data_IF_742432992865
#
_entry.id   IF_742432992865
#
_cell.length_a   1.000
_cell.length_b   1.000
_cell.length_c   1.000
_cell.angle_alpha   90.00
_cell.angle_beta   90.00
_cell.angle_gamma   90.00
#
_symmetry.space_group_name_H-M   'P 1'
#
loop_
_entity.id
_entity.type
_entity.pdbx_description
1 polymer ?
#
# COMPACT_ATOMS: atom_id res chain seq x y z
N UNK A 1 -19.70 14.35 14.48
CA UNK A 1 -18.49 14.72 14.03
C UNK A 1 -18.09 13.00 13.33
N UNK A 2 -17.73 12.71 12.17
CA UNK A 2 -17.99 11.59 11.74
C UNK A 2 -16.17 10.85 12.03
N UNK A 3 -15.81 9.83 11.43
CA UNK A 3 -14.30 9.39 11.55
C UNK A 3 -13.70 10.06 10.83
N UNK A 4 -14.14 10.63 9.85
CA UNK A 4 -13.17 11.37 8.73
C UNK A 4 -12.92 12.85 9.75
N UNK A 5 -13.95 13.35 10.44
CA UNK A 5 -13.89 14.44 10.85
C UNK A 5 -12.64 14.36 11.81
N UNK A 6 -12.54 13.17 12.70
CA UNK A 6 -11.68 12.61 13.99
C UNK A 6 -10.37 12.99 13.37
N UNK A 7 -10.02 11.32 11.80
CA UNK A 7 -9.16 11.76 11.30
C UNK A 7 -8.34 12.85 10.81
N UNK A 8 -9.03 14.06 10.58
CA UNK A 8 -8.48 15.03 10.03
C UNK A 8 -7.75 16.32 11.13
N UNK A 9 -8.55 16.18 12.41
CA UNK A 9 -8.15 16.73 13.86
C UNK A 9 -6.96 15.65 14.31
N UNK A 10 -6.67 14.51 13.57
CA UNK A 10 -5.43 13.90 14.35
C UNK A 10 -4.58 14.51 13.60
N UNK A 11 -4.85 14.70 12.40
CA UNK A 11 -3.89 14.96 11.37
C UNK A 11 -2.69 16.59 11.55
N UNK A 12 -3.57 17.72 12.22
CA UNK A 12 -3.81 18.88 12.99
C UNK A 12 -2.52 18.72 13.71
N UNK A 13 -2.33 17.59 14.04
CA UNK A 13 -1.08 17.71 15.66
C UNK A 13 0.16 17.82 14.87
N UNK A 14 0.28 17.49 13.39
CA UNK A 14 1.50 17.01 12.23
C UNK A 14 2.10 18.71 11.76
N UNK A 15 3.08 18.91 11.99
CA UNK A 15 3.12 20.35 11.83
C UNK A 15 3.53 20.22 10.11
N UNK A 16 3.42 21.40 9.28
CA UNK A 16 3.14 21.43 7.87
C UNK A 16 4.38 20.93 7.14
N UNK A 17 5.41 21.59 8.17
CA UNK A 17 6.86 21.72 7.83
C UNK A 17 7.57 20.16 8.22
N UNK A 18 6.63 19.39 8.64
CA UNK A 18 7.44 17.81 9.59
C UNK A 18 7.79 17.19 8.04
N UNK A 19 9.42 16.64 8.32
CA UNK A 19 10.00 16.31 6.77
C UNK A 19 9.02 14.78 6.87
N UNK A 20 8.68 14.32 7.72
CA UNK A 20 7.44 12.59 7.92
C UNK A 20 6.36 12.73 7.63
N UNK A 21 5.59 13.82 7.60
CA UNK A 21 4.35 15.15 7.54
C UNK A 21 3.28 13.76 7.03
N UNK A 22 3.78 13.04 5.95
CA UNK A 22 2.86 11.86 4.99
C UNK A 22 2.91 10.82 6.00
N UNK A 23 3.92 9.99 5.57
CA UNK A 23 4.32 8.82 6.85
C UNK A 23 3.88 8.52 8.03
N UNK A 24 3.47 10.11 8.86
CA UNK A 24 2.86 9.58 10.04
C UNK A 24 1.37 9.96 9.94
N UNK A 25 1.30 11.10 8.71
CA UNK A 25 -0.49 10.82 8.64
C UNK A 25 -1.09 9.40 7.80
N UNK A 26 -0.46 8.80 6.91
CA UNK A 26 -0.84 7.47 6.67
C UNK A 26 -0.60 6.27 7.70
N UNK A 27 0.35 6.13 9.16
CA UNK A 27 0.48 5.39 9.72
C UNK A 27 -0.71 5.88 10.74
N UNK A 28 -1.35 7.17 10.65
CA UNK A 28 -2.43 7.59 11.60
C UNK A 28 -3.49 7.23 11.22
N UNK A 29 -3.90 7.05 9.46
CA UNK A 29 -5.12 6.63 9.42
C UNK A 29 -5.38 5.18 9.26
N UNK A 30 -4.01 4.35 9.01
CA UNK A 30 -4.10 2.98 9.30
C UNK A 30 -3.85 2.27 10.85
N UNK A 31 -3.28 2.66 11.80
CA UNK A 31 -3.52 2.51 13.14
C UNK A 31 -4.28 3.17 13.87
N UNK A 32 -4.48 4.40 13.59
CA UNK A 32 -4.87 5.18 15.08
C UNK A 32 -6.77 5.32 14.60
N UNK A 33 -7.29 4.65 13.58
CA UNK A 33 -8.52 5.25 13.32
C UNK A 33 -9.53 4.26 14.19
N UNK A 34 -8.88 3.02 14.48
CA UNK A 34 -9.25 2.04 15.61
C UNK A 34 -9.31 2.85 16.87
N UNK A 35 -8.62 3.29 18.00
CA UNK A 35 -8.61 4.01 18.56
C UNK A 35 -9.76 5.57 18.47
N UNK A 36 -9.77 6.19 17.47
CA UNK A 36 -11.03 6.94 17.24
C UNK A 36 -12.40 6.82 17.29
N UNK A 37 -12.56 5.07 16.96
CA UNK A 37 -13.76 4.91 17.55
C UNK A 37 -14.07 4.64 18.54
N UNK A 38 -13.25 4.19 19.51
CA UNK A 38 -13.10 4.35 20.98
C UNK A 38 -13.82 5.60 21.80
N UNK A 39 -12.19 6.26 21.05
CA UNK A 39 -12.37 7.88 21.91
C UNK A 39 -13.28 8.78 21.59
N UNK A 40 -14.30 9.02 22.17
CA UNK A 40 -14.97 10.51 21.60
C UNK A 40 -14.45 11.48 21.65
N UNK A 41 -15.62 11.76 21.52
CA UNK A 41 -14.96 14.09 20.67
C UNK A 41 -14.15 14.62 22.78
N UNK A 42 -15.05 14.34 23.84
CA UNK A 42 -14.07 14.17 25.01
C UNK A 42 -12.78 13.44 25.41
N UNK A 43 -12.71 12.74 24.80
CA UNK A 43 -11.63 12.27 25.21
C UNK A 43 -10.27 12.52 23.88
N UNK A 44 -10.57 12.96 23.14
CA UNK A 44 -9.77 13.10 21.77
C UNK A 44 -8.30 13.85 22.39
N UNK A 45 -8.62 15.03 22.66
CA UNK A 45 -7.18 15.49 23.27
C UNK A 45 -6.25 14.86 24.06
N UNK A 46 -6.59 14.12 24.86
CA UNK A 46 -5.96 13.16 25.26
C UNK A 46 -5.07 12.02 24.93
N UNK A 47 -6.00 11.59 23.60
CA UNK A 47 -4.89 10.88 22.52
C UNK A 47 -4.03 11.89 21.38
N UNK A 48 -4.63 13.20 21.24
CA UNK A 48 -3.48 13.38 20.48
C UNK A 48 -2.75 14.08 21.58
N UNK A 49 -2.54 14.53 22.39
CA UNK A 49 -1.31 14.71 23.65
C UNK A 49 -0.35 13.58 23.40
N UNK A 50 -0.78 12.10 23.39
CA UNK A 50 0.08 10.98 23.42
C UNK A 50 0.85 11.05 22.09
N UNK A 51 -0.26 11.22 20.47
CA UNK A 51 0.45 10.64 19.31
C UNK A 51 1.34 12.16 19.05
N UNK A 52 1.11 13.44 19.92
CA UNK A 52 2.30 14.75 19.92
C UNK A 52 3.67 14.50 20.14
N UNK A 53 3.58 13.22 21.22
CA UNK A 53 4.94 12.57 21.84
C UNK A 53 5.95 12.11 20.93
N UNK A 54 6.96 12.75 20.99
CA UNK A 54 8.44 12.69 19.90
C UNK A 54 8.83 11.15 20.58
N UNK A 55 8.69 10.68 21.43
CA UNK A 55 9.06 8.81 22.06
C UNK A 55 7.69 8.52 21.52
N UNK A 56 7.08 8.75 21.27
CA UNK A 56 5.98 7.70 20.43
C UNK A 56 6.21 7.36 18.47
N UNK A 57 7.72 8.03 18.01
CA UNK A 57 7.95 8.15 16.80
C UNK A 57 9.01 7.81 16.80
N UNK A 58 9.50 6.56 16.46
CA UNK A 58 11.10 5.97 16.48
C UNK A 58 11.01 6.34 14.50
N UNK A 59 13.15 6.76 14.57
CA UNK A 59 13.49 6.39 12.87
C UNK A 59 13.92 5.35 12.32
N UNK A 60 13.42 5.10 11.28
CA UNK A 60 13.65 3.72 10.73
C UNK A 60 14.28 3.69 9.17
N UNK A 61 14.61 2.83 8.72
CA UNK A 61 15.69 2.84 7.79
C UNK A 61 14.90 2.50 5.93
N UNK A 62 13.32 2.51 6.64
CA UNK A 62 12.08 2.11 5.89
C UNK A 62 11.88 3.11 4.47
N UNK A 63 11.41 3.16 3.60
CA UNK A 63 10.97 4.53 3.04
C UNK A 63 10.21 5.48 3.68
N UNK A 64 9.77 5.05 4.99
CA UNK A 64 8.81 5.52 5.71
C UNK A 64 9.66 7.17 6.41
N UNK A 65 10.75 6.49 6.45
CA UNK A 65 11.66 7.02 7.55
C UNK A 65 11.38 7.54 8.46
N UNK A 66 10.47 6.92 9.52
CA UNK A 66 10.09 6.88 10.49
C UNK A 66 8.57 5.80 10.92
N UNK A 67 8.54 5.65 12.39
CA UNK A 67 7.42 4.56 12.42
C UNK A 67 6.91 4.81 13.83
N UNK A 68 5.91 4.60 13.89
CA UNK A 68 4.89 4.85 15.20
C UNK A 68 5.07 3.97 16.36
N UNK A 69 5.80 3.93 17.55
CA UNK A 69 5.61 2.74 18.13
C UNK A 69 4.24 2.84 19.15
N UNK A 70 3.44 2.03 18.40
CA UNK A 70 2.34 1.38 18.38
C UNK A 70 1.96 0.64 20.04
N UNK A 71 3.08 -0.52 20.39
CA UNK A 71 2.80 -0.57 21.67
C UNK A 71 3.27 0.51 23.00
N UNK A 72 4.04 1.64 22.48
CA UNK A 72 4.61 2.25 23.66
C UNK A 72 3.18 3.68 23.40
N UNK A 73 2.60 3.55 22.43
CA UNK A 73 1.34 4.70 22.92
C UNK A 73 0.06 3.88 23.15
N UNK A 74 -0.13 2.38 22.84
CA UNK A 74 -0.69 1.65 23.73
C UNK A 74 -0.93 1.54 24.78
N UNK A 75 -0.05 1.38 25.20
CA UNK A 75 0.66 1.34 26.94
C UNK A 75 0.52 3.04 27.71
N UNK A 76 0.60 3.96 26.99
CA UNK A 76 0.51 5.28 27.19
C UNK A 76 -0.97 5.61 27.22
N UNK A 77 -1.71 5.00 26.37
CA UNK A 77 -2.89 5.14 26.27
C UNK A 77 -4.13 3.92 27.67
N UNK A 78 -3.67 3.68 28.66
CA UNK A 78 -4.11 2.60 29.22
C UNK A 78 -3.54 2.54 30.57
N UNK A 79 -2.61 3.66 30.55
CA UNK A 79 -1.94 4.24 32.07
C UNK A 79 -2.93 4.90 33.10
N UNK A 80 -3.50 4.26 34.29
CA UNK A 80 -3.98 4.58 35.40
C UNK A 80 -3.95 6.39 35.64
N UNK A 81 -2.89 7.18 35.76
CA UNK A 81 -2.49 8.06 35.64
C UNK A 81 -2.34 8.45 33.78
N UNK A 82 -2.97 9.38 33.45
CA UNK A 82 -2.67 9.93 32.59
C UNK A 82 -1.58 10.43 31.89
N UNK A 83 -0.77 10.48 31.01
CA UNK A 83 0.16 11.35 30.89
C UNK A 83 0.23 12.69 31.22
N UNK A 84 1.15 12.89 32.36
CA UNK A 84 1.14 14.08 32.33
C UNK A 84 0.03 14.86 33.74
N UNK A 85 -0.19 13.58 34.68
CA UNK A 85 -0.46 13.66 36.30
C UNK A 85 -2.29 13.94 35.69
N UNK A 86 -3.05 14.46 34.88
CA UNK A 86 -4.41 14.10 35.12
C UNK A 86 -5.14 12.38 35.19
N UNK A 87 -6.28 12.03 35.78
CA UNK A 87 -6.88 10.97 35.46
C UNK A 87 -6.92 10.51 34.12
N UNK A 88 -6.30 9.55 33.72
CA UNK A 88 -6.92 8.94 32.30
C UNK A 88 -8.49 8.88 32.51
N UNK A 89 -9.06 9.27 30.98
CA UNK A 89 -10.64 10.12 30.77
C UNK A 89 -11.46 8.27 30.33
N UNK A 90 -10.50 7.23 29.73
CA UNK A 90 -11.47 5.97 30.20
C UNK A 90 -11.21 5.12 31.02
N UNK A 91 -12.83 4.61 31.00
CA UNK A 91 -12.93 3.72 32.01
C UNK A 91 -12.28 2.23 31.93
N UNK A 92 -12.11 1.42 33.54
CA UNK A 92 -11.29 0.44 33.11
C UNK A 92 -11.84 -0.46 32.05
N UNK A 93 -13.05 -0.78 31.65
CA UNK A 93 -13.70 -1.80 30.48
C UNK A 93 -12.65 -1.62 29.40
N UNK A 94 -12.77 -0.46 28.85
CA UNK A 94 -12.18 -0.01 27.18
C UNK A 94 -10.68 0.11 27.58
N UNK A 95 -9.87 0.44 28.61
CA UNK A 95 -8.60 0.07 29.21
C UNK A 95 -8.05 -1.40 28.60
N UNK A 96 -8.82 -2.28 29.31
CA UNK A 96 -8.96 -4.04 29.46
C UNK A 96 -9.17 -4.34 27.75
N UNK A 97 -10.22 -3.17 27.18
CA UNK A 97 -10.17 -3.50 25.57
C UNK A 97 -9.13 -3.33 24.67
N UNK A 98 -8.42 -2.23 25.15
CA UNK A 98 -7.17 -1.65 24.27
C UNK A 98 -5.78 -2.76 24.86
N UNK A 99 -6.12 -3.12 25.83
CA UNK A 99 -4.56 -4.31 26.34
C UNK A 99 -4.90 -5.30 25.73
N UNK A 100 -6.07 -6.17 25.21
CA UNK A 100 -7.01 -7.19 25.26
C UNK A 100 -6.31 -6.91 23.30
N UNK A 101 -6.42 -5.63 22.76
CA UNK A 101 -6.41 -5.63 21.40
C UNK A 101 -4.97 -5.56 21.00
N UNK A 102 -4.40 -4.89 21.97
CA UNK A 102 -2.59 -4.80 21.73
C UNK A 102 -1.81 -5.82 22.39
N UNK A 103 -2.59 -6.84 22.67
CA UNK A 103 -1.58 -8.30 23.37
C UNK A 103 -0.69 -7.37 24.58
N UNK A 104 -0.89 -6.29 25.42
CA UNK A 104 -0.16 -6.03 26.79
C UNK A 104 -0.27 -6.88 28.07
N UNK A 105 0.08 -8.40 27.72
CA UNK A 105 -0.20 -9.52 28.38
C UNK A 105 -0.56 -8.91 29.83
N UNK A 106 1.03 -8.49 30.45
CA UNK A 106 0.84 -7.91 31.51
C UNK A 106 -0.17 -7.06 32.83
N UNK A 107 -0.93 -6.18 31.82
CA UNK A 107 -1.90 -5.05 31.86
C UNK A 107 -2.86 -6.03 31.76
N UNK A 108 -3.12 -6.79 30.34
CA UNK A 108 -4.60 -8.21 30.72
C UNK A 108 -4.99 -8.25 31.98
N UNK A 109 -3.19 -8.90 32.75
CA UNK A 109 -3.86 -9.42 33.55
C UNK A 109 -3.99 -8.55 35.39
N UNK A 110 -3.17 -7.60 35.23
CA UNK A 110 -3.62 -6.30 36.24
C UNK A 110 -5.09 -5.62 35.89
N UNK A 111 -5.28 -5.72 35.18
CA UNK A 111 -6.97 -5.10 35.01
C UNK A 111 -7.94 -6.22 35.13
N UNK A 112 -7.75 -7.63 34.80
CA UNK A 112 -8.35 -8.40 34.98
C UNK A 112 -8.39 -8.50 36.68
N UNK A 113 -7.47 -8.47 37.35
CA UNK A 113 -7.68 -8.31 38.87
C UNK A 113 -8.27 -7.38 39.65
N UNK A 114 -8.18 -6.56 38.76
CA UNK A 114 -8.96 -5.39 39.38
C UNK A 114 -10.33 -5.92 39.02
N UNK A 115 -11.20 -5.85 38.39
CA UNK A 115 -12.37 -6.42 38.37
C UNK A 115 -12.40 -7.50 38.81
N UNK A 116 -12.03 -8.31 39.35
CA UNK A 116 -12.06 -9.54 40.23
C UNK A 116 -12.29 -8.91 41.73
N UNK A 117 -11.43 -7.84 41.80
CA UNK A 117 -11.39 -7.07 43.61
C UNK A 117 -12.71 -6.34 43.75
N UNK A 118 -13.17 -5.20 42.58
CA UNK A 118 -14.47 -4.62 42.49
C UNK A 118 -15.45 -5.58 42.61
N UNK A 119 -15.99 -6.77 41.62
CA UNK A 119 -16.90 -7.08 42.13
C UNK A 119 -16.50 -8.41 43.35
N UNK A 120 -15.72 -8.31 44.20
CA UNK A 120 -15.45 -9.18 45.44
C UNK A 120 -15.06 -10.34 45.23
N UNK A 121 -14.72 -11.30 44.12
CA UNK A 121 -14.70 -12.32 43.81
C UNK A 121 -14.05 -12.81 45.23
N UNK A 122 -14.03 -14.23 45.87
CA UNK A 122 -13.25 -14.70 46.69
C UNK A 122 -12.45 -15.76 45.40
N UNK A 123 -11.16 -16.07 46.28
CA UNK A 123 -10.12 -17.04 45.85
C UNK A 123 -11.21 -18.25 46.26
N UNK A 124 -10.98 -19.24 44.94
CA UNK A 124 -11.81 -20.23 44.85
C UNK A 124 -13.35 -19.80 44.08
N UNK A 125 -13.75 -19.17 44.49
CA UNK A 125 -15.47 -18.93 43.57
C UNK A 125 -15.04 -19.14 42.23
N UNK A 126 -15.63 -20.25 41.74
CA UNK A 126 -15.64 -20.33 40.36
C UNK A 126 -16.62 -19.88 39.18
N UNK A 127 -17.81 -19.97 40.83
CA UNK A 127 -19.10 -19.73 40.00
C UNK A 127 -19.11 -18.14 39.56
N UNK A 128 -18.55 -17.55 40.79
CA UNK A 128 -18.55 -15.86 40.77
C UNK A 128 -17.66 -15.48 39.65
N UNK A 129 -16.62 -16.25 39.44
CA UNK A 129 -15.40 -16.07 38.31
C UNK A 129 -16.12 -16.20 37.20
N UNK A 130 -16.46 -17.12 36.93
CA UNK A 130 -17.53 -17.63 36.01
C UNK A 130 -18.12 -16.75 35.30
N UNK A 131 -18.88 -16.08 35.99
CA UNK A 131 -20.31 -14.76 35.56
C UNK A 131 -19.01 -14.06 35.14
N UNK A 132 -17.84 -13.44 36.03
CA UNK A 132 -17.29 -12.54 35.47
C UNK A 132 -16.66 -11.95 34.16
N UNK A 133 -16.25 -13.75 33.70
CA UNK A 133 -15.51 -14.11 32.22
C UNK A 133 -16.71 -13.27 31.94
N UNK A 134 -18.27 -13.98 31.89
CA UNK A 134 -19.03 -13.78 30.99
C UNK A 134 -19.65 -12.29 30.96
N UNK A 135 -19.33 -11.20 31.98
CA UNK A 135 -19.75 -10.48 31.65
C UNK A 135 -18.86 -9.42 31.02
N UNK A 136 -17.48 -9.52 30.94
CA UNK A 136 -16.04 -9.24 30.19
C UNK A 136 -16.11 -9.43 28.69
N UNK A 137 -16.97 -10.72 28.68
CA UNK A 137 -16.28 -11.55 27.51
C UNK A 137 -17.61 -11.45 26.24
N UNK A 138 -18.70 -11.26 27.61
CA UNK A 138 -20.31 -11.37 26.91
C UNK A 138 -20.88 -10.11 26.15
N UNK A 139 -20.50 -9.05 26.41
CA UNK A 139 -20.80 -7.44 25.90
C UNK A 139 -21.26 -7.35 24.89
N UNK A 140 -21.95 -6.60 24.60
CA UNK A 140 -22.28 -6.24 23.20
C UNK A 140 -21.08 -5.48 22.36
N UNK A 141 -20.01 -5.17 22.96
CA UNK A 141 -19.21 -4.06 22.75
C UNK A 141 -17.77 -5.24 22.64
N UNK A 142 -18.02 -6.57 22.83
CA UNK A 142 -17.01 -7.31 23.16
C UNK A 142 -16.46 -7.75 22.13
N UNK A 143 -15.33 -7.47 21.91
CA UNK A 143 -14.17 -8.02 20.59
C UNK A 143 -13.84 -9.21 20.53
N UNK A 144 -13.77 -10.40 20.42
CA UNK A 144 -12.90 -11.81 19.45
C UNK A 144 -11.83 -11.76 20.53
N UNK A 145 -10.86 -10.59 20.22
CA UNK A 145 -9.57 -10.46 21.40
C UNK A 145 -10.11 -10.54 23.11
N UNK A 146 -11.16 -9.62 23.68
CA UNK A 146 -11.47 -9.78 24.91
C UNK A 146 -12.26 -10.82 25.28
N UNK A 147 -12.23 -11.90 24.15
CA UNK A 147 -13.24 -13.11 24.33
C UNK A 147 -12.11 -14.17 24.78
N UNK A 148 -11.06 -14.33 23.78
CA UNK A 148 -9.71 -14.90 24.35
C UNK A 148 -8.98 -14.34 25.43
N UNK A 149 -8.64 -13.39 25.69
CA UNK A 149 -8.38 -13.00 27.17
C UNK A 149 -8.52 -13.43 28.35
N UNK A 150 -10.17 -12.91 28.52
CA UNK A 150 -10.75 -13.41 29.45
C UNK A 150 -10.63 -14.98 29.99
N UNK A 151 -10.85 -15.73 28.83
CA UNK A 151 -10.99 -17.32 29.43
C UNK A 151 -9.56 -17.96 29.11
N UNK A 152 -8.71 -17.08 28.44
CA UNK A 152 -7.35 -17.58 28.67
C UNK A 152 -6.73 -16.78 29.85
N UNK A 153 -6.86 -16.12 30.33
CA UNK A 153 -5.88 -15.82 32.16
C UNK A 153 -6.98 -16.31 33.25
N UNK A 154 -8.09 -16.70 33.07
CA UNK A 154 -9.38 -16.66 34.15
C UNK A 154 -8.88 -18.77 34.06
N UNK A 155 -7.95 -19.18 33.17
CA UNK A 155 -8.35 -20.72 33.11
C UNK A 155 -9.32 -21.53 32.88
N UNK A 156 -10.40 -20.48 32.00
CA UNK A 156 -11.71 -21.15 31.32
C UNK A 156 -11.15 -21.57 29.92
N UNK A 157 -10.33 -21.46 29.31
CA UNK A 157 -9.45 -21.46 27.90
C UNK A 157 -10.70 -22.51 27.43
N UNK A 158 -10.92 -23.93 27.90
CA UNK A 158 -11.79 -25.05 27.76
C UNK A 158 -13.30 -24.74 27.02
N UNK A 159 -13.77 -23.22 27.56
CA UNK A 159 -14.92 -23.35 27.62
C UNK A 159 -15.48 -22.74 26.45
N UNK A 160 -14.03 -22.35 25.18
CA UNK A 160 -13.98 -21.85 24.12
C UNK A 160 -13.81 -22.90 23.24
N UNK A 161 -14.79 -23.24 21.80
CA UNK A 161 -14.50 -23.94 20.75
C UNK A 161 -13.33 -23.22 20.00
N UNK A 162 -11.97 -24.24 20.40
CA UNK A 162 -10.95 -24.14 19.63
C UNK A 162 -10.94 -24.50 18.31
N UNK A 163 -11.87 -25.30 17.53
CA UNK A 163 -12.08 -26.33 16.76
C UNK A 163 -10.62 -26.84 16.79
N UNK A 164 -10.03 -27.46 17.48
CA UNK A 164 -9.35 -28.67 17.44
C UNK A 164 -7.52 -28.15 17.37
N UNK A 165 -7.94 -26.48 17.62
CA UNK A 165 -6.19 -25.52 17.58
C UNK A 165 -5.71 -25.16 19.16
N UNK A 166 -4.22 -25.19 18.41
CA UNK A 166 -3.38 -24.63 20.02
C UNK A 166 -3.76 -23.46 20.01
N UNK A 167 -4.37 -23.14 21.52
CA UNK A 167 -4.39 -21.77 22.22
C UNK A 167 -4.15 -20.70 21.45
N UNK A 168 -2.62 -20.86 20.74
CA UNK A 168 -1.73 -19.58 20.65
C UNK A 168 -2.26 -19.31 19.09
N UNK A 169 -2.66 -20.64 18.05
CA UNK A 169 -2.91 -20.55 16.96
C UNK A 169 -4.20 -19.75 16.88
N UNK A 170 -4.95 -20.26 18.02
CA UNK A 170 -6.64 -19.98 17.91
C UNK A 170 -6.71 -18.22 18.23
N UNK A 171 -5.26 -17.77 19.37
CA UNK A 171 -5.61 -16.41 19.46
C UNK A 171 -4.84 -15.90 18.26
N UNK A 172 -4.21 -15.93 17.46
CA UNK A 172 -3.78 -15.41 16.44
C UNK A 172 -4.58 -15.53 15.36
N UNK A 173 -5.70 -16.54 15.40
CA UNK A 173 -6.65 -16.18 14.44
C UNK A 173 -7.80 -15.21 14.53
N UNK A 174 -7.74 -15.00 16.11
CA UNK A 174 -8.86 -14.26 16.70
C UNK A 174 -8.01 -12.83 16.15
N UNK A 175 -6.56 -12.60 17.00
CA UNK A 175 -6.04 -11.13 15.77
C UNK A 175 -6.08 -10.98 14.85
N UNK A 176 -5.94 -11.44 13.98
CA UNK A 176 -5.81 -11.23 12.58
C UNK A 176 -7.01 -11.36 11.76
N UNK A 177 -7.89 -12.65 12.38
CA UNK A 177 -8.98 -12.62 11.35
C UNK A 177 -10.57 -12.10 12.07
N UNK A 178 -10.84 -12.77 13.35
CA UNK A 178 -11.78 -12.81 13.80
C UNK A 178 -12.35 -11.06 14.42
N UNK A 179 -10.80 -10.55 14.88
CA UNK A 179 -11.16 -9.54 15.88
C UNK A 179 -11.98 -8.27 14.45
N UNK A 180 -12.82 -7.13 14.96
CA UNK A 180 -13.36 -6.44 14.11
C UNK A 180 -12.00 -5.20 14.48
N UNK A 181 -11.03 -4.96 15.27
CA UNK A 181 -10.53 -4.36 15.76
C UNK A 181 -8.62 -4.78 15.70
N UNK A 182 -8.41 -5.60 14.80
CA UNK A 182 -7.10 -6.38 14.14
C UNK A 182 -6.34 -5.39 14.95
N UNK A 183 -4.91 -5.62 15.57
CA UNK A 183 -3.73 -5.01 15.21
C UNK A 183 -2.85 -5.71 15.13
N UNK A 184 -1.70 -4.98 14.50
CA UNK A 184 -0.31 -5.87 14.19
C UNK A 184 0.35 -6.11 15.40
N UNK A 185 0.10 -5.75 16.41
CA UNK A 185 1.01 -6.06 17.60
C UNK A 185 0.40 -7.35 18.24
N UNK A 186 -1.14 -7.93 18.13
CA UNK A 186 -1.61 -8.87 18.47
C UNK A 186 -1.59 -9.52 17.47
N UNK A 187 -0.98 -9.59 16.34
CA UNK A 187 -0.24 -10.61 15.15
C UNK A 187 1.05 -10.39 15.60
N UNK A 188 1.67 -10.39 15.60
CA UNK A 188 3.16 -10.35 16.71
C UNK A 188 2.79 -10.86 17.48
N UNK A 189 2.38 -10.68 18.68
CA UNK A 189 2.47 -11.72 19.55
C UNK A 189 2.40 -12.83 19.91
N UNK A 190 0.98 -13.36 19.01
CA UNK A 190 1.02 -14.81 19.00
C UNK A 190 1.36 -15.01 17.98
N UNK A 191 2.00 -15.09 17.00
CA UNK A 191 2.83 -15.36 16.08
C UNK A 191 4.32 -15.98 16.82
N UNK A 192 4.58 -14.85 17.63
CA UNK A 192 6.04 -14.99 18.75
C UNK A 192 6.18 -16.44 19.29
N UNK A 193 4.52 -16.50 20.33
CA UNK A 193 4.29 -18.05 20.86
C UNK A 193 4.27 -18.91 19.92
N UNK A 194 3.37 -18.49 18.81
CA UNK A 194 3.43 -19.74 17.53
C UNK A 194 4.82 -20.27 16.99
N UNK A 195 5.60 -19.16 17.10
CA UNK A 195 6.49 -19.80 16.29
C UNK A 195 7.99 -20.63 17.11
N UNK A 196 7.33 -20.22 18.75
CA UNK A 196 8.21 -20.59 20.01
C UNK A 196 7.83 -21.96 19.45
N UNK A 197 6.87 -22.66 19.60
CA UNK A 197 6.32 -23.95 20.23
C UNK A 197 7.23 -25.20 19.26
N UNK A 198 7.57 -25.99 19.78
CA UNK A 198 8.01 -26.94 19.53
C UNK A 198 7.35 -27.80 18.52
N UNK A 199 8.35 -28.59 17.79
CA UNK A 199 7.94 -29.83 16.33
C UNK A 199 6.96 -30.56 17.05
N UNK A 200 7.21 -30.94 18.04
CA UNK A 200 5.94 -31.96 19.02
C UNK A 200 4.96 -31.52 18.97
N UNK A 201 4.68 -30.12 19.32
CA UNK A 201 3.28 -29.37 19.23
C UNK A 201 2.76 -28.84 18.13
N UNK A 202 3.45 -28.43 17.02
CA UNK A 202 3.31 -27.72 15.65
C UNK A 202 4.16 -27.87 15.06
N UNK A 203 3.85 -28.44 13.92
CA UNK A 203 5.16 -28.86 13.24
C UNK A 203 5.45 -27.20 12.00
N UNK A 204 6.73 -26.88 11.91
CA UNK A 204 7.17 -26.04 11.07
C UNK A 204 6.30 -25.81 9.48
N UNK A 205 5.62 -27.12 9.24
CA UNK A 205 4.84 -26.74 7.93
C UNK A 205 3.26 -26.43 8.11
N UNK A 206 2.44 -26.99 9.92
CA UNK A 206 1.39 -26.01 10.18
C UNK A 206 1.90 -24.76 10.29
N UNK A 207 2.96 -24.46 10.99
CA UNK A 207 3.52 -22.48 11.49
C UNK A 207 3.08 -22.20 9.77
N UNK A 208 3.73 -22.78 8.93
CA UNK A 208 3.87 -21.67 8.11
C UNK A 208 2.24 -22.03 6.94
N UNK A 209 1.18 -22.72 7.45
CA UNK A 209 0.28 -22.92 6.86
C UNK A 209 -0.92 -22.21 7.45
N UNK A 210 -0.88 -21.74 8.74
CA UNK A 210 -1.24 -21.10 9.29
C UNK A 210 -1.19 -19.73 9.17
N UNK A 211 -0.27 -19.19 9.16
CA UNK A 211 0.67 -17.70 8.71
C UNK A 211 0.24 -17.23 7.27
N UNK A 212 0.30 -18.27 6.65
CA UNK A 212 -0.16 -18.21 4.90
C UNK A 212 -1.70 -17.86 4.93
N UNK A 213 -2.57 -18.44 5.46
CA UNK A 213 -3.85 -18.08 5.88
C UNK A 213 -4.21 -17.13 5.95
N UNK A 214 -3.12 -16.53 6.84
CA UNK A 214 -3.85 -15.08 7.67
C UNK A 214 -3.13 -14.19 6.68
N UNK A 215 -1.85 -14.19 5.91
CA UNK A 215 -1.57 -13.11 5.04
C UNK A 215 -2.67 -13.33 4.13
N UNK A 216 -3.16 -14.33 3.34
CA UNK A 216 -4.12 -14.22 2.26
C UNK A 216 -5.65 -13.26 2.66
N UNK A 217 -5.86 -13.65 3.91
CA UNK A 217 -6.65 -13.04 4.74
C UNK A 217 -6.83 -11.60 4.92
N UNK A 218 -5.54 -10.98 4.98
CA UNK A 218 -4.94 -9.76 5.58
C UNK A 218 -5.19 -9.00 4.46
N UNK A 219 -4.95 -9.74 3.00
CA UNK A 219 -4.61 -9.06 1.81
C UNK A 219 -5.77 -8.81 1.43
N UNK A 220 -6.90 -9.26 1.28
CA UNK A 220 -8.48 -8.34 1.18
C UNK A 220 -8.68 -7.49 2.23
N UNK A 221 -8.19 -7.67 3.66
CA UNK A 221 -9.38 -6.87 4.47
C UNK A 221 -8.83 -5.29 4.95
N UNK A 222 -9.64 -4.24 3.70
CA UNK A 222 -9.25 -3.08 4.12
C UNK A 222 -8.83 -2.05 5.05
N UNK A 223 -9.24 -2.87 6.02
CA UNK A 223 -9.04 -1.51 7.24
C UNK A 223 -7.89 -2.10 8.13
N UNK A 224 -6.69 -2.95 7.83
CA UNK A 224 -5.60 -3.51 8.52
C UNK A 224 -4.32 -3.68 8.10
N UNK A 225 -3.91 -2.94 7.14
CA UNK A 225 -2.84 -2.57 6.01
C UNK A 225 -1.14 -3.45 6.87
N UNK A 226 -1.25 -3.19 8.44
CA UNK A 226 0.01 -2.76 9.10
C UNK A 226 -0.41 -5.09 9.26
N UNK A 227 -1.27 -5.17 9.63
CA UNK A 227 -1.48 -6.85 10.12
C UNK A 227 -0.35 -7.46 8.53
N UNK A 228 -0.91 -7.37 7.34
CA UNK A 228 -0.42 -7.90 5.92
C UNK A 228 0.94 -7.53 5.74
N UNK A 229 1.02 -5.80 6.18
CA UNK A 229 2.74 -6.05 6.21
C UNK A 229 4.02 -7.03 6.53
N UNK A 230 2.74 -7.14 8.27
CA UNK A 230 3.90 -7.75 8.86
C UNK A 230 3.90 -9.22 8.81
N UNK A 231 2.95 -9.70 8.01
CA UNK A 231 2.58 -10.93 7.64
C UNK A 231 3.76 -11.19 6.36
N UNK A 232 3.46 -10.60 5.57
CA UNK A 232 4.49 -10.69 4.41
C UNK A 232 6.16 -10.38 4.74
N UNK A 233 6.36 -9.73 5.86
CA UNK A 233 8.22 -9.90 6.54
C UNK A 233 8.32 -10.74 7.08
N UNK A 234 7.68 -11.87 6.90
CA UNK A 234 7.84 -13.34 7.99
C UNK A 234 7.70 -14.28 6.46
N UNK A 235 6.78 -13.83 5.83
CA UNK A 235 6.64 -15.52 4.98
C UNK A 235 8.15 -14.93 4.04
N UNK A 236 8.84 -15.96 3.57
CA UNK A 236 10.25 -16.29 2.51
C UNK A 236 9.90 -15.58 1.23
N UNK A 237 10.47 -14.91 0.61
CA UNK A 237 10.05 -14.95 -1.00
C UNK A 237 9.80 -16.07 -1.49
N UNK A 238 10.56 -17.18 -1.22
CA UNK A 238 10.44 -18.00 -2.27
C UNK A 238 9.06 -18.70 -2.23
N UNK A 239 8.09 -18.70 -1.36
CA UNK A 239 6.50 -18.76 -1.13
C UNK A 239 5.90 -17.14 -1.14
N UNK A 240 6.16 -16.79 -2.26
CA UNK A 240 5.27 -15.48 -2.58
C UNK A 240 4.66 -16.04 -3.82
N UNK A 241 5.29 -16.79 -4.57
CA UNK A 241 4.32 -17.34 -5.96
C UNK A 241 3.19 -17.95 -5.57
N UNK A 242 3.31 -18.90 -4.14
CA UNK A 242 2.19 -20.06 -3.33
C UNK A 242 1.43 -18.58 -3.33
N UNK A 243 1.69 -17.45 -2.04
CA UNK A 243 0.77 -16.50 -1.57
C UNK A 243 0.27 -15.69 -2.57
N UNK A 244 0.91 -15.09 -3.94
CA UNK A 244 -0.31 -14.69 -4.81
C UNK A 244 -1.14 -15.77 -5.60
N UNK A 245 -0.65 -16.89 -5.74
CA UNK A 245 -2.17 -17.87 -6.46
C UNK A 245 -3.16 -17.67 -5.18
N UNK A 246 -2.86 -18.07 -3.64
CA UNK A 246 -3.96 -17.98 -2.92
C UNK A 246 -4.89 -16.86 -2.98
N UNK A 247 -3.80 -15.84 -2.98
CA UNK A 247 -4.83 -14.43 -2.72
C UNK A 247 -5.45 -14.36 -4.00
N UNK A 248 -5.27 -14.35 -5.24
CA UNK A 248 -5.60 -14.49 -6.69
C UNK A 248 -6.78 -15.39 -6.42
N UNK A 249 -6.93 -16.73 -5.75
CA UNK A 249 -7.93 -17.94 -5.81
C UNK A 249 -8.66 -17.42 -5.01
N UNK A 250 -8.47 -16.78 -3.86
CA UNK A 250 -9.59 -16.13 -2.89
C UNK A 250 -10.18 -14.87 -2.91
N UNK A 251 -9.46 -14.16 -3.47
CA UNK A 251 -9.75 -12.44 -3.83
C UNK A 251 -10.32 -12.41 -5.30
N UNK A 252 -9.95 -12.80 -5.86
CA UNK A 252 -9.95 -12.72 -7.46
C UNK A 252 -9.25 -11.75 -8.14
N UNK A 253 -8.57 -11.22 -7.30
CA UNK A 253 -7.29 -10.23 -7.68
C UNK A 253 -6.03 -10.30 -6.79
N UNK A 254 -5.08 -9.63 -7.39
CA UNK A 254 -3.89 -9.77 -6.21
C UNK A 254 -4.09 -8.72 -5.12
N UNK A 255 -4.61 -8.63 -4.39
CA UNK A 255 -4.76 -7.73 -3.13
C UNK A 255 -3.57 -7.85 -2.37
N UNK A 256 -2.99 -8.71 -2.41
CA UNK A 256 -1.27 -8.28 -1.40
C UNK A 256 -0.72 -7.60 -2.32
N UNK A 257 -0.51 -7.32 -4.01
CA UNK A 257 -0.14 -6.58 -4.38
C UNK A 257 -0.62 -4.74 -3.82
N UNK A 258 -1.90 -4.80 -4.76
CA UNK A 258 -2.78 -3.58 -3.83
C UNK A 258 -2.40 -2.93 -2.52
N UNK A 259 -2.26 -3.99 -1.64
CA UNK A 259 -1.98 -3.70 -0.10
C UNK A 259 -0.74 -3.14 -0.20
N UNK A 260 0.41 -3.63 -0.47
CA UNK A 260 1.81 -2.98 -0.25
C UNK A 260 1.80 -1.56 -1.06
N UNK A 261 1.26 -1.57 -2.02
CA UNK A 261 0.43 -0.21 -2.63
C UNK A 261 -0.16 1.00 -2.11
N UNK A 262 -0.99 0.44 -1.41
CA UNK A 262 -2.09 1.36 -0.57
C UNK A 262 -0.62 1.55 1.38
N UNK A 263 0.40 0.99 1.34
CA UNK A 263 0.99 1.44 2.70
C UNK A 263 2.48 2.45 2.35
N UNK A 264 2.63 2.78 0.43
CA UNK A 264 3.61 2.78 -0.29
C UNK A 264 4.50 1.92 0.05
N UNK A 265 5.22 0.86 0.32
CA UNK A 265 5.75 -0.16 0.26
C UNK A 265 6.10 -0.55 -0.93
N UNK A 266 6.58 0.33 -1.91
CA UNK A 266 6.99 -0.27 -3.76
C UNK A 266 7.86 -1.39 -3.69
N UNK A 267 8.93 -1.37 -2.71
CA UNK A 267 9.64 -2.62 -2.77
C UNK A 267 9.49 -3.40 -3.09
N UNK A 268 7.80 -3.76 -1.93
CA UNK A 268 7.36 -4.68 -1.34
C UNK A 268 6.10 -5.07 -2.36
N UNK A 269 5.88 -4.24 -3.22
CA UNK A 269 5.29 -4.45 -4.67
C UNK A 269 5.91 -4.45 -5.80
N UNK A 270 7.30 -4.39 -5.91
CA UNK A 270 8.45 -4.94 -6.94
C UNK A 270 8.19 -6.39 -7.13
N UNK A 271 8.72 -6.80 -5.83
CA UNK A 271 9.52 -8.24 -5.25
C UNK A 271 8.25 -9.28 -5.36
N UNK A 272 6.64 -9.14 -5.47
CA UNK A 272 5.62 -9.48 -5.43
C UNK A 272 5.53 -9.46 -6.87
N UNK A 273 5.34 -8.25 -7.32
CA UNK A 273 5.26 -8.39 -8.78
C UNK A 273 6.09 -9.24 -9.77
N UNK A 274 7.24 -8.97 -9.48
CA UNK A 274 8.38 -10.26 -10.21
C UNK A 274 8.65 -11.72 -9.95
N UNK A 275 7.31 -11.51 -8.59
CA UNK A 275 7.17 -13.60 -8.97
C UNK A 275 5.85 -13.89 -9.99
N UNK A 276 4.95 -12.63 -10.53
CA UNK A 276 4.36 -12.76 -11.19
C UNK A 276 4.52 -13.24 -13.34
N UNK A 277 4.32 -13.91 -13.65
CA UNK A 277 4.36 -14.52 -15.10
C UNK A 277 2.91 -13.82 -15.93
N UNK A 278 3.60 -14.33 -17.07
CA UNK A 278 2.77 -12.82 -18.59
C UNK A 278 1.28 -13.63 -18.43
N UNK A 279 1.04 -14.91 -17.85
CA UNK A 279 0.03 -15.90 -18.48
C UNK A 279 -0.67 -15.61 -16.72
N UNK A 280 -0.67 -15.21 -15.61
CA UNK A 280 -1.28 -14.49 -14.40
C UNK A 280 -1.42 -13.74 -14.31
N UNK A 281 -1.39 -12.64 -14.88
CA UNK A 281 -2.20 -11.42 -15.24
C UNK A 281 -2.67 -10.97 -16.88
N UNK A 282 -3.74 -10.69 -16.27
CA UNK A 282 -4.42 -10.26 -17.51
C UNK A 282 -4.02 -8.88 -17.98
N UNK A 283 -3.98 -8.40 -18.89
CA UNK A 283 -3.69 -6.67 -19.78
C UNK A 283 -4.48 -6.08 -18.61
N UNK A 284 -5.84 -6.17 -19.03
CA UNK A 284 -6.44 -5.12 -17.69
C UNK A 284 -6.05 -5.00 -16.41
N UNK A 285 -5.66 -6.35 -16.00
CA UNK A 285 -5.36 -6.03 -14.35
C UNK A 285 -3.89 -5.73 -14.41
N UNK A 286 -2.75 -5.99 -15.15
CA UNK A 286 -1.95 -5.20 -15.44
C UNK A 286 -1.62 -3.47 -15.71
N UNK A 287 -2.90 -2.89 -16.49
CA UNK A 287 -3.39 -1.79 -16.59
C UNK A 287 -3.88 -1.18 -15.53
N UNK A 288 -4.66 -1.54 -14.65
CA UNK A 288 -5.22 -1.23 -13.37
C UNK A 288 -4.40 -1.20 -12.00
N UNK A 289 -3.12 -2.08 -12.35
CA UNK A 289 -1.84 -1.95 -11.80
C UNK A 289 -1.03 -0.81 -12.13
N UNK A 290 -0.95 -0.08 -12.92
CA UNK A 290 -0.06 1.00 -13.34
C UNK A 290 -0.90 2.09 -13.05
N UNK A 291 -2.20 1.82 -13.08
CA UNK A 291 -3.20 2.99 -13.00
C UNK A 291 -3.28 3.31 -11.74
N UNK A 292 -2.64 2.14 -10.58
CA UNK A 292 -2.81 2.07 -8.80
C UNK A 292 -1.80 2.82 -8.42
N UNK A 293 -0.47 3.27 -9.40
CA UNK A 293 0.28 3.68 -9.03
C UNK A 293 0.05 5.42 -9.08
N UNK A 294 -0.96 5.88 -8.10
CA UNK A 294 -1.14 7.32 -7.94
C UNK A 294 -0.56 8.61 -7.83
N UNK A 295 0.26 8.57 -8.57
CA UNK A 295 1.11 9.68 -8.60
C UNK A 295 0.99 10.93 -8.14
N UNK A 296 -0.26 11.59 -8.42
CA UNK A 296 -1.09 12.43 -8.27
C UNK A 296 -1.28 13.07 -6.45
N UNK A 297 -0.89 12.21 -5.90
CA UNK A 297 -1.03 11.64 -4.39
C UNK A 297 -0.08 11.94 -3.69
N UNK A 298 0.68 11.91 -3.84
CA UNK A 298 2.65 11.15 -3.90
C UNK A 298 2.93 13.20 -3.66
N UNK A 299 4.18 12.74 -2.87
CA UNK A 299 4.94 14.07 -2.92
C UNK A 299 6.01 13.66 -2.20
N UNK A 300 7.51 14.71 -2.25
CA UNK A 300 9.24 14.12 -1.87
C UNK A 300 9.41 12.93 -2.44
N UNK A 301 10.36 12.35 -1.77
CA UNK A 301 10.40 10.50 -1.42
C UNK A 301 9.87 9.56 -2.00
N UNK A 302 8.80 9.57 -1.73
CA UNK A 302 7.58 9.30 -2.27
C UNK A 302 7.16 9.06 -3.99
N UNK A 303 7.57 10.27 -4.79
CA UNK A 303 7.24 10.56 -5.87
C UNK A 303 8.73 9.49 -7.19
N UNK A 304 9.55 9.71 -6.06
CA UNK A 304 10.70 9.27 -7.26
C UNK A 304 10.43 7.48 -6.98
N UNK A 305 10.07 7.03 -5.72
CA UNK A 305 9.82 5.42 -5.40
C UNK A 305 9.01 4.64 -6.48
N UNK A 306 7.22 5.45 -6.49
CA UNK A 306 6.65 5.57 -7.25
C UNK A 306 7.45 5.52 -8.75
N UNK A 307 7.81 6.19 -8.97
CA UNK A 307 8.65 6.56 -10.70
C UNK A 307 9.62 5.30 -10.23
N UNK A 308 10.11 4.67 -9.85
CA UNK A 308 10.33 3.49 -10.29
C UNK A 308 10.49 2.34 -9.79
N UNK A 309 9.37 2.39 -9.52
CA UNK A 309 8.18 1.40 -9.44
C UNK A 309 7.84 0.97 -11.00
N UNK A 310 7.06 2.23 -11.69
CA UNK A 310 6.44 2.23 -12.55
C UNK A 310 7.16 2.12 -13.93
N UNK A 311 8.64 2.38 -13.76
CA UNK A 311 9.78 2.07 -14.84
C UNK A 311 9.59 0.41 -14.41
N UNK A 312 10.01 0.11 -13.72
CA UNK A 312 10.21 -1.59 -13.21
C UNK A 312 9.04 -2.19 -13.79
N UNK A 313 8.08 -1.85 -14.00
CA UNK A 313 6.58 -2.39 -14.51
C UNK A 313 6.81 -2.67 -15.56
N UNK A 314 6.86 -1.39 -15.92
CA UNK A 314 6.90 -1.21 -17.30
C UNK A 314 7.65 -2.02 -18.35
N UNK A 315 8.98 -1.37 -18.27
CA UNK A 315 10.00 -2.17 -18.70
C UNK A 315 10.44 -3.48 -18.76
N UNK A 316 9.31 -4.50 -18.38
CA UNK A 316 9.44 -5.83 -17.75
C UNK A 316 9.39 -6.64 -19.36
N UNK A 317 10.37 -7.00 -19.43
CA UNK A 317 10.32 -7.74 -21.36
C UNK A 317 9.20 -8.69 -21.70
N UNK A 318 8.98 -9.37 -20.69
CA UNK A 318 7.85 -10.50 -20.53
C UNK A 318 6.53 -9.81 -20.64
N UNK A 319 6.12 -8.90 -19.98
CA UNK A 319 4.85 -7.71 -20.54
C UNK A 319 4.84 -6.87 -21.56
N UNK A 320 5.91 -7.06 -22.48
CA UNK A 320 5.55 -6.00 -23.83
C UNK A 320 3.99 -6.13 -24.31
N UNK A 321 3.07 -7.15 -24.86
CA UNK A 321 1.91 -7.02 -24.93
C UNK A 321 1.15 -6.58 -23.96
N UNK A 322 1.02 -6.41 -22.65
CA UNK A 322 0.19 -5.67 -22.07
C UNK A 322 0.58 -3.96 -21.92
N UNK A 323 1.57 -4.05 -22.01
CA UNK A 323 2.18 -2.41 -22.31
C UNK A 323 1.83 -2.11 -23.47
N UNK A 324 1.35 -2.56 -24.91
CA UNK A 324 0.78 -2.43 -25.96
C UNK A 324 -0.79 -2.12 -25.84
N UNK A 325 -1.13 -2.77 -25.57
CA UNK A 325 -2.52 -2.69 -24.78
C UNK A 325 -2.54 -1.68 -23.86
N UNK A 326 -1.55 -1.30 -23.26
CA UNK A 326 -1.99 0.03 -22.35
C UNK A 326 -1.59 1.10 -23.20
N UNK A 327 -1.34 1.21 -24.22
CA UNK A 327 -0.51 2.17 -25.42
C UNK A 327 -2.16 2.17 -25.69
N UNK A 328 -2.47 1.14 -26.83
CA UNK A 328 -3.94 1.56 -27.20
C UNK A 328 -4.81 1.81 -26.24
N UNK A 329 -5.10 1.52 -25.02
CA UNK A 329 -6.25 2.11 -24.08
C UNK A 329 -6.50 3.03 -23.37
N UNK A 330 -5.05 3.91 -23.05
CA UNK A 330 -4.81 5.17 -22.56
C UNK A 330 -4.23 6.21 -23.04
N UNK A 331 -3.16 5.81 -23.97
CA UNK A 331 -2.49 6.79 -24.97
C UNK A 331 -3.10 6.27 -25.99
N UNK A 332 -3.74 6.04 -26.90
CA UNK A 332 -4.30 6.10 -28.32
C UNK A 332 -5.84 6.43 -27.91
N UNK A 333 -6.53 6.44 -26.76
CA UNK A 333 -7.71 6.78 -26.60
C UNK A 333 -7.96 8.48 -26.59
N UNK A 334 -8.63 9.04 -27.92
CA UNK A 334 -8.78 10.08 -27.95
C UNK A 334 -10.08 10.92 -26.85
N UNK A 335 -10.05 10.47 -26.07
CA UNK A 335 -11.35 10.32 -24.96
C UNK A 335 -10.31 11.24 -23.69
N UNK A 336 -10.27 12.75 -23.89
CA UNK A 336 -9.45 13.48 -22.85
C UNK A 336 -10.07 13.62 -21.45
N UNK A 337 -10.14 11.94 -20.77
CA UNK A 337 -10.37 11.72 -19.53
C UNK A 337 -9.32 11.96 -18.62
N UNK A 338 -10.11 11.95 -17.20
CA UNK A 338 -8.82 12.21 -16.17
C UNK A 338 -8.40 10.95 -15.83
N UNK A 339 -8.40 9.99 -16.36
CA UNK A 339 -7.79 8.89 -16.41
C UNK A 339 -6.03 8.78 -17.22
N UNK A 340 -5.87 9.51 -17.94
CA UNK A 340 -4.69 9.33 -19.05
C UNK A 340 -3.14 9.27 -18.03
N UNK A 341 -2.79 8.11 -18.12
CA UNK A 341 -1.36 7.75 -17.85
C UNK A 341 -0.90 8.76 -17.53
N UNK A 342 -0.42 9.37 -19.05
CA UNK A 342 0.91 10.21 -19.26
C UNK A 342 0.65 11.54 -18.28
N UNK A 343 -0.42 11.99 -18.33
CA UNK A 343 -0.72 13.74 -17.76
C UNK A 343 -0.40 13.93 -16.03
N UNK A 344 -0.49 12.48 -15.73
CA UNK A 344 -0.32 12.20 -14.28
C UNK A 344 1.18 12.76 -13.72
N UNK A 345 2.06 12.03 -15.06
CA UNK A 345 3.33 12.28 -14.67
C UNK A 345 3.71 13.85 -15.14
N UNK A 346 3.41 14.54 -16.10
CA UNK A 346 3.83 15.36 -16.68
C UNK A 346 3.17 16.84 -15.44
N UNK A 347 2.49 16.24 -14.72
CA UNK A 347 1.37 17.59 -13.59
C UNK A 347 2.36 17.35 -12.79
N UNK A 348 3.13 16.35 -12.46
CA UNK A 348 4.58 16.13 -11.46
C UNK A 348 5.47 16.90 -11.90
N UNK A 349 5.87 17.27 -13.18
CA UNK A 349 7.03 17.58 -13.64
C UNK A 349 7.54 16.64 -13.94
N UNK A 350 7.54 15.20 -14.14
CA UNK A 350 8.04 14.50 -14.09
C UNK A 350 8.12 13.55 -15.80
N UNK A 351 8.94 13.72 -16.60
CA UNK A 351 9.24 12.97 -18.12
C UNK A 351 9.45 11.80 -18.11
N UNK A 352 10.46 11.19 -17.44
CA UNK A 352 11.20 9.64 -17.57
C UNK A 352 10.42 8.70 -17.76
N UNK A 353 8.76 8.65 -17.04
CA UNK A 353 7.73 7.64 -17.37
C UNK A 353 7.04 7.90 -19.00
N UNK A 354 7.23 9.22 -19.28
CA UNK A 354 6.39 9.57 -20.36
C UNK A 354 7.63 9.58 -21.65
N UNK A 355 8.55 9.49 -21.57
CA UNK A 355 9.61 9.25 -22.54
C UNK A 355 9.68 7.23 -22.73
N UNK A 356 9.85 6.79 -21.99
CA UNK A 356 10.08 5.51 -22.27
C UNK A 356 8.24 4.71 -22.64
N UNK A 357 7.55 5.64 -22.31
CA UNK A 357 5.92 5.14 -22.65
C UNK A 357 6.41 5.65 -24.69
N UNK A 358 6.41 6.73 -24.79
CA UNK A 358 6.32 7.50 -25.89
C UNK A 358 8.05 6.47 -27.18
N UNK A 359 8.82 6.21 -26.58
CA UNK A 359 9.84 5.35 -27.23
C UNK A 359 9.12 4.41 -27.58
N UNK A 360 8.30 3.50 -26.81
CA UNK A 360 7.78 2.19 -27.38
C UNK A 360 6.43 2.30 -28.73
N UNK A 361 6.15 3.79 -28.70
CA UNK A 361 5.23 3.81 -30.32
C UNK A 361 5.95 4.08 -31.20
N UNK A 362 5.11 3.48 -32.04
CA UNK A 362 6.13 3.75 -34.08
C UNK A 362 5.49 4.99 -34.50
N UNK A 363 6.08 5.08 -35.50
CA UNK A 363 5.70 6.56 -36.36
C UNK A 363 4.79 6.77 -36.56
N UNK A 364 3.89 6.02 -37.19
CA UNK A 364 1.96 6.37 -37.04
C UNK A 364 1.58 6.66 -35.70
N UNK A 365 1.92 5.83 -34.76
CA UNK A 365 1.23 6.38 -33.35
C UNK A 365 1.47 7.11 -32.44
N UNK A 366 3.16 7.41 -33.13
CA UNK A 366 3.36 8.97 -32.86
C UNK A 366 2.81 10.38 -33.22
N UNK A 367 2.20 9.81 -34.83
CA UNK A 367 1.55 11.09 -35.20
C UNK A 367 0.64 11.47 -35.13
N UNK A 368 -0.24 10.11 -34.70
CA UNK A 368 -1.96 10.00 -34.19
C UNK A 368 -1.72 10.98 -33.30
N UNK A 369 -0.79 10.23 -31.98
CA UNK A 369 -0.99 10.73 -30.41
C UNK A 369 -1.13 12.25 -30.64
N UNK A 370 0.00 12.97 -31.37
CA UNK A 370 0.33 14.26 -31.73
C UNK A 370 -0.66 15.23 -32.02
N UNK A 371 -1.84 14.37 -32.89
CA UNK A 371 -3.36 15.60 -33.06
C UNK A 371 -4.16 15.32 -31.68
N UNK A 372 -3.71 14.71 -30.67
CA UNK A 372 -4.71 14.21 -29.64
C UNK A 372 -4.80 15.97 -28.62
N UNK A 373 -5.84 16.16 -28.29
CA UNK A 373 -5.91 17.16 -26.56
C UNK A 373 -4.75 16.97 -25.44
N UNK A 374 -4.34 15.85 -25.59
CA UNK A 374 -3.40 15.15 -24.64
C UNK A 374 -2.07 15.50 -24.97
N UNK A 375 -1.71 15.29 -25.92
CA UNK A 375 -0.49 15.73 -26.47
C UNK A 375 -0.29 17.28 -26.74
N UNK A 376 -1.64 17.86 -26.78
CA UNK A 376 -1.38 19.73 -26.50
C UNK A 376 -1.29 20.54 -25.18
N UNK A 377 -1.73 19.32 -24.49
CA UNK A 377 -1.86 19.39 -23.18
C UNK A 377 -0.58 19.29 -22.32
N UNK A 378 0.19 17.98 -22.60
CA UNK A 378 1.52 17.89 -22.54
C UNK A 378 2.65 18.91 -22.81
N UNK A 379 2.34 19.59 -24.16
CA UNK A 379 2.75 20.37 -24.71
C UNK A 379 2.54 22.01 -23.79
N UNK A 380 1.62 22.56 -23.71
CA UNK A 380 0.82 23.99 -23.06
C UNK A 380 1.71 23.82 -21.37
N UNK A 381 2.05 22.26 -20.98
CA UNK A 381 2.82 22.19 -19.37
C UNK A 381 4.26 22.31 -19.58
N UNK A 382 4.42 22.00 -20.99
CA UNK A 382 6.47 22.20 -20.96
C UNK A 382 6.64 23.74 -21.23
N UNK A 383 5.31 24.16 -21.97
CA UNK A 383 5.60 25.83 -22.23
C UNK A 383 5.76 26.32 -21.25
N UNK A 384 5.48 25.98 -20.03
CA UNK A 384 5.26 26.52 -18.94
C UNK A 384 6.94 27.34 -18.01
N UNK A 385 7.79 26.44 -18.52
CA UNK A 385 9.22 26.84 -18.10
C UNK A 385 10.42 25.40 -18.19
N UNK A 386 9.71 24.17 -18.82
CA UNK A 386 11.00 23.08 -19.59
C UNK A 386 11.17 23.11 -21.00
N UNK A 387 12.05 24.22 -21.30
CA UNK A 387 12.16 23.94 -22.41
C UNK A 387 13.10 22.87 -22.88
N UNK A 388 13.67 22.36 -22.60
CA UNK A 388 14.47 20.59 -22.98
C UNK A 388 14.00 19.84 -23.24
N UNK A 389 12.86 19.94 -22.19
CA UNK A 389 11.51 18.47 -22.46
C UNK A 389 10.35 18.87 -23.22
N UNK A 390 10.09 20.16 -23.35
CA UNK A 390 9.82 20.64 -24.36
C UNK A 390 10.11 20.09 -26.03
N UNK A 391 11.88 20.72 -26.58
CA UNK A 391 12.24 20.47 -27.66
C UNK A 391 12.11 19.14 -27.67
N UNK A 392 12.48 17.94 -26.77
CA UNK A 392 12.74 16.61 -27.04
C UNK A 392 11.22 16.30 -27.25
N UNK A 393 10.38 16.70 -26.66
CA UNK A 393 8.40 16.56 -26.90
C UNK A 393 8.31 16.69 -28.26
N UNK A 394 8.44 17.56 -28.94
CA UNK A 394 7.96 17.90 -30.04
C UNK A 394 8.83 17.40 -31.15
N UNK A 395 10.09 16.57 -30.68
CA UNK A 395 10.78 16.11 -31.43
C UNK A 395 10.39 14.66 -31.94
N UNK A 396 9.76 14.20 -31.34
CA UNK A 396 8.79 12.69 -31.81
C UNK A 396 7.80 13.33 -32.76
N UNK A 397 7.39 14.56 -33.18
CA UNK A 397 6.36 14.90 -33.86
C UNK A 397 6.94 14.92 -35.10
N UNK A 398 8.38 15.82 -34.84
CA UNK A 398 9.25 16.26 -36.42
C UNK A 398 9.87 15.03 -36.89
N UNK A 399 10.56 13.48 -36.18
CA UNK A 399 10.87 12.74 -36.78
C UNK A 399 10.63 11.85 -37.69
N UNK A 400 8.85 11.74 -37.38
CA UNK A 400 8.00 10.80 -38.33
C UNK A 400 7.77 11.59 -39.82
N UNK A 401 8.04 12.77 -39.90
CA UNK A 401 7.60 13.57 -41.10
C UNK A 401 8.73 13.31 -42.08
N UNK A 402 10.67 13.30 -41.77
CA UNK A 402 11.71 12.58 -42.37
C UNK A 402 11.85 11.27 -42.99
N UNK A 403 10.96 10.38 -42.28
CA UNK A 403 11.25 8.92 -42.59
C UNK A 403 10.02 8.63 -43.58
N UNK A 404 9.00 9.56 -44.10
CA UNK A 404 8.53 9.47 -44.93
C UNK A 404 9.23 10.42 -46.29
N UNK A 405 10.05 10.90 -46.35
CA UNK A 405 10.48 11.54 -46.90
C UNK A 405 11.40 10.81 -47.72
N UNK A 406 12.16 9.57 -46.60
CA UNK A 406 13.05 9.01 -47.35
C UNK A 406 12.55 7.47 -48.00
N UNK A 407 11.01 7.63 -47.53
CA UNK A 407 10.94 6.17 -48.73
C UNK A 407 9.66 7.03 -49.68
N UNK A 408 9.81 8.11 -50.08
CA UNK A 408 9.39 8.84 -51.36
C UNK A 408 10.19 8.79 -52.22
N UNK A 409 11.85 8.62 -52.01
CA UNK A 409 12.60 8.57 -53.23
C UNK A 409 12.41 7.70 -54.45
N UNK A 410 12.16 7.75 -55.67
CA UNK A 410 11.99 6.78 -56.71
C UNK A 410 13.79 6.85 -56.68
N UNK A 411 14.08 5.59 -56.37
CA UNK A 411 15.57 5.00 -56.32
C UNK A 411 15.67 4.78 -58.33
N UNK A 412 16.81 5.84 -58.61
CA UNK A 412 17.06 5.75 -59.91
C UNK A 412 17.51 4.46 -60.54
N UNK A 413 15.93 4.10 -61.44
CA UNK A 413 16.28 2.93 -62.13
C UNK A 413 17.08 3.51 -63.09
N UNK A 414 18.57 2.42 -62.85
CA UNK A 414 19.52 2.73 -63.90
C UNK A 414 20.45 1.55 -64.40
N UNK A 415 20.34 1.01 -65.49
CA UNK A 415 20.42 0.32 -66.40
C UNK A 415 20.18 0.75 -67.60
N UNK A 416 22.20 0.42 -68.35
CA UNK A 416 22.23 1.20 -69.47
C UNK A 416 22.45 2.68 -69.95
N UNK A 417 24.15 2.33 -69.34
CA UNK A 417 24.67 2.78 -71.40
C UNK A 417 24.84 4.03 -71.54
N UNK A 418 25.94 4.86 -71.65
CA UNK A 418 27.04 5.57 -72.53
C UNK A 418 26.42 5.53 -74.04
N UNK A 419 26.57 7.32 -74.39
CA UNK A 419 26.42 7.53 -75.70
C UNK A 419 26.49 9.04 -75.49
N UNK A 420 27.61 9.82 -76.03
CA UNK A 420 27.63 10.99 -77.04
C UNK A 420 26.69 12.60 -76.11
N UNK A 421 27.35 13.29 -76.07
CA UNK A 421 27.53 14.99 -75.42
C UNK A 421 28.05 15.18 -76.95
N UNK A 422 26.60 15.44 -77.94
CA UNK A 422 27.05 16.55 -79.27
C UNK A 422 26.19 17.41 -78.87
N UNK A 423 27.62 18.86 -78.78
CA UNK A 423 27.73 20.28 -78.45
C UNK A 423 27.42 21.08 -80.24
N UNK A 424 25.99 21.31 -79.97
CA UNK A 424 25.96 22.68 -81.27
C UNK A 424 25.01 23.61 -80.37
N UNK A 425 26.21 24.89 -80.14
CA UNK A 425 25.88 25.99 -80.83
C UNK A 425 24.67 26.75 -81.39
N UNK A 426 24.40 27.86 -80.33
CA UNK A 426 23.83 29.14 -80.43
C UNK A 426 25.10 30.18 -80.51
N UNK A 427 25.13 30.94 -81.70
CA UNK A 427 26.09 32.12 -81.69
C UNK A 427 24.64 33.31 -81.85
N UNK A 428 25.11 34.76 -81.30
CA UNK A 428 24.38 35.71 -81.38
C UNK A 428 24.48 36.75 -80.13
N UNK A 429 25.59 37.53 -80.21
CA UNK A 429 25.69 39.01 -80.84
C UNK A 429 24.61 39.46 -79.57
N UNK A 430 25.02 41.10 -79.24
CA UNK A 430 25.69 41.84 -79.02
C UNK A 430 25.59 42.37 -77.23
N UNK A 431 26.30 43.61 -76.76
CA UNK A 431 27.30 44.37 -77.11
C UNK A 431 28.30 45.03 -75.92
N UNK A 432 29.07 45.13 -76.72
CA UNK A 432 30.00 46.35 -76.18
C UNK A 432 31.58 45.56 -75.41
#
# INVERSE_FOLDING_TARGET
MDLDDLTKIAFSIIKDDDPYKESKQLQMRNWGRGYLETINTGNISFFLDILSDKECWEKTDTIHGIKLNRRLVAKKVIEPQSWKGTSNPLKDFYLYQIACWCCLEEDIISLFEHFKQEDKIKEGDSDALKKLVKSVSGSWCTDAMMQFWSHFISGYISELDLKGQHPYVFGLHRAAISSRRRRVEAVEFFWDKVNSLPESELSTQEKDEVFMRIAVHAAHDNGYPDVFEFCLSQISPNKYPELLKRDLEKNGYYGSISRMMNVLNFGKVQELFDCLKLSEISEDCYHTLLYSIKIQNYSGHYVDAAKELFLHIWTKEEFDTHSTFVINKEVMDSSFSHTNLLVRWVKKGIMEPVWVILDKLDSNQIKEFMTYKQADYIRSVLEQGDNQSLNKFLGYGKSTDEELDQKNIPGPSGDLAEVEISKQSYVGLGDH
#
